data_IF_018080452424
#
_entry.id   IF_018080452424
#
_cell.length_a   1.000
_cell.length_b   1.000
_cell.length_c   1.000
_cell.angle_alpha   90.00
_cell.angle_beta   90.00
_cell.angle_gamma   90.00
#
_symmetry.space_group_name_H-M   'P 1'
#
loop_
_entity.id
_entity.type
_entity.pdbx_description
1 polymer ?
#
# COMPACT_ATOMS: atom_id res chain seq x y z
N UNK A 1 -39.38 -10.66 19.76
CA UNK A 1 -38.99 -9.25 19.77
C UNK A 1 -39.70 -8.92 18.25
N UNK A 2 -40.07 -7.77 17.90
CA UNK A 2 -39.64 -7.75 16.27
C UNK A 2 -39.02 -6.93 15.91
N UNK A 3 -38.26 -6.99 15.57
CA UNK A 3 -37.23 -5.96 14.82
C UNK A 3 -37.83 -5.40 13.79
N UNK A 4 -37.89 -3.88 13.71
CA UNK A 4 -38.26 -3.48 12.45
C UNK A 4 -37.04 -3.14 11.57
N UNK A 5 -37.55 -2.65 10.65
CA UNK A 5 -36.73 -2.73 9.61
C UNK A 5 -35.50 -1.98 9.37
N UNK A 6 -36.08 -0.69 9.84
CA UNK A 6 -34.90 0.54 10.54
C UNK A 6 -33.60 0.04 11.23
N UNK A 7 -34.44 -1.38 12.62
CA UNK A 7 -33.11 -1.45 13.41
C UNK A 7 -32.17 -1.96 12.36
N UNK A 8 -32.88 -3.10 11.43
CA UNK A 8 -32.06 -3.85 10.96
C UNK A 8 -30.82 -2.97 9.93
N UNK A 9 -31.36 -2.44 9.18
CA UNK A 9 -30.68 -1.32 8.18
C UNK A 9 -29.33 -0.60 8.83
N UNK A 10 -29.49 0.20 10.33
CA UNK A 10 -28.87 0.48 10.75
C UNK A 10 -27.74 -0.38 11.38
N UNK A 11 -28.10 -1.88 11.95
CA UNK A 11 -27.11 -2.59 12.42
C UNK A 11 -25.88 -2.80 11.14
N UNK A 12 -26.81 -2.78 10.04
CA UNK A 12 -25.89 -3.45 9.46
C UNK A 12 -24.64 -2.22 8.51
N UNK A 13 -25.39 -0.93 8.18
CA UNK A 13 -24.64 0.25 8.23
C UNK A 13 -23.26 -0.20 9.45
N UNK A 14 -23.71 -0.04 10.65
CA UNK A 14 -22.50 -0.06 12.10
C UNK A 14 -21.56 -1.07 11.42
N UNK A 15 -22.13 -2.67 11.08
CA UNK A 15 -20.97 -3.76 10.60
C UNK A 15 -20.05 -3.38 9.45
N UNK A 16 -20.64 -2.66 8.10
CA UNK A 16 -20.67 -2.15 7.09
C UNK A 16 -18.93 -1.42 7.60
N UNK A 17 -19.33 -0.59 7.91
CA UNK A 17 -18.47 0.50 8.58
C UNK A 17 -17.21 0.08 9.50
N UNK A 18 -17.60 -0.64 10.59
CA UNK A 18 -16.65 -1.80 11.56
C UNK A 18 -15.73 -2.76 10.31
N UNK A 19 -16.26 -3.01 9.86
CA UNK A 19 -15.47 -3.94 8.73
C UNK A 19 -14.65 -2.95 7.82
N UNK A 20 -15.09 -1.87 7.32
CA UNK A 20 -14.06 -1.05 6.52
C UNK A 20 -13.35 -0.67 7.50
N UNK A 21 -13.32 -0.38 8.55
CA UNK A 21 -12.75 0.42 9.77
C UNK A 21 -11.34 -0.36 10.00
N UNK A 22 -11.73 -1.26 10.58
CA UNK A 22 -10.96 -2.60 10.42
C UNK A 22 -9.80 -2.73 9.63
N UNK A 23 -10.56 -3.08 8.14
CA UNK A 23 -9.58 -3.50 7.42
C UNK A 23 -8.67 -2.21 6.95
N UNK A 24 -9.11 -0.94 7.30
CA UNK A 24 -7.77 0.19 6.89
C UNK A 24 -6.85 0.12 7.86
N UNK A 25 -7.28 -0.16 9.05
CA UNK A 25 -6.42 0.25 10.48
C UNK A 25 -5.01 -1.14 10.21
N UNK A 26 -5.52 -1.87 9.37
CA UNK A 26 -4.25 -3.08 9.23
C UNK A 26 -3.35 -2.27 7.83
N UNK A 27 -3.40 -1.31 7.60
CA UNK A 27 -2.23 -0.82 6.79
C UNK A 27 -0.92 -0.81 7.65
N UNK A 28 -0.03 -1.35 7.03
CA UNK A 28 1.33 -1.49 7.88
C UNK A 28 1.90 -0.08 8.06
N UNK A 29 2.29 0.05 9.28
CA UNK A 29 2.77 1.27 9.79
C UNK A 29 3.84 2.10 9.08
N UNK A 30 3.42 3.09 7.77
CA UNK A 30 4.53 3.61 6.53
C UNK A 30 5.83 4.38 8.10
N UNK A 31 5.94 4.19 9.18
CA UNK A 31 6.78 4.90 10.08
C UNK A 31 7.96 3.73 10.39
N UNK A 32 7.93 2.63 9.95
CA UNK A 32 8.95 1.47 10.15
C UNK A 32 9.57 1.35 8.77
N UNK A 33 9.17 1.59 7.79
CA UNK A 33 9.58 1.56 6.19
C UNK A 33 10.95 2.35 6.24
N UNK A 34 11.99 1.70 7.01
CA UNK A 34 13.24 2.95 6.61
C UNK A 34 13.58 2.35 5.05
N UNK A 35 13.83 3.41 4.32
CA UNK A 35 14.06 3.72 3.01
C UNK A 35 15.14 5.04 3.09
N UNK A 36 16.24 4.75 2.30
CA UNK A 36 17.22 5.74 1.79
C UNK A 36 16.57 5.78 0.32
N UNK A 37 17.02 7.74 0.24
CA UNK A 37 16.41 7.86 -0.89
C UNK A 37 17.68 9.03 -1.67
N UNK A 38 18.34 8.26 -2.50
CA UNK A 38 19.40 8.90 -3.43
C UNK A 38 19.12 9.30 -5.11
N UNK A 39 18.52 11.14 -5.17
CA UNK A 39 18.64 11.95 -6.73
C UNK A 39 19.59 12.59 -6.46
N UNK A 40 20.23 12.47 -7.25
CA UNK A 40 21.13 13.47 -8.10
C UNK A 40 21.89 12.78 -8.88
N UNK A 41 23.52 13.10 -8.52
CA UNK A 41 24.49 13.16 -10.11
C UNK A 41 25.76 12.39 -9.12
N UNK A 42 25.61 10.94 -10.45
CA UNK A 42 27.06 10.51 -9.58
C UNK A 42 28.28 10.83 -10.29
N UNK A 43 29.51 11.03 -10.25
CA UNK A 43 29.97 11.27 -11.25
C UNK A 43 31.35 9.97 -11.69
N UNK A 44 31.65 10.80 -13.01
CA UNK A 44 32.99 8.95 -13.52
C UNK A 44 33.78 9.08 -12.66
N UNK A 45 33.64 7.33 -12.60
CA UNK A 45 34.35 6.97 -11.36
C UNK A 45 33.98 7.07 -10.04
N UNK A 46 33.12 7.44 -9.62
CA UNK A 46 32.26 7.66 -8.91
C UNK A 46 31.41 7.03 -8.34
N UNK A 47 30.94 6.77 -7.05
CA UNK A 47 29.99 5.70 -6.27
C UNK A 47 29.16 6.57 -5.25
N UNK A 48 27.68 6.11 -5.04
CA UNK A 48 26.45 6.90 -4.29
C UNK A 48 26.90 5.64 -3.17
N UNK A 49 26.20 5.67 -1.94
CA UNK A 49 25.96 4.45 -1.11
C UNK A 49 24.48 4.91 -0.26
N UNK A 50 23.52 4.11 -0.38
CA UNK A 50 22.36 3.96 -0.11
C UNK A 50 22.32 3.25 1.20
N UNK A 51 22.47 3.49 2.61
CA UNK A 51 22.34 2.57 3.87
C UNK A 51 21.47 2.03 4.30
N UNK A 52 20.73 1.20 4.83
CA UNK A 52 20.17 0.57 5.14
C UNK A 52 20.08 0.12 6.48
N UNK A 53 19.51 0.77 7.74
CA UNK A 53 19.88 0.62 9.10
C UNK A 53 18.74 -0.16 9.64
N UNK A 54 18.95 -1.41 10.63
CA UNK A 54 18.04 -2.52 11.43
C UNK A 54 17.32 -3.05 10.34
N UNK A 55 17.42 -3.82 9.66
CA UNK A 55 17.04 -4.76 8.76
C UNK A 55 17.35 -5.78 9.19
N UNK A 56 15.18 -6.62 9.42
CA UNK A 56 15.44 -7.91 10.16
C UNK A 56 16.11 -8.91 9.48
N UNK A 57 16.66 -10.27 9.31
CA UNK A 57 16.89 -11.46 8.93
C UNK A 57 14.79 -11.72 8.44
N UNK A 58 15.07 -11.92 6.72
CA UNK A 58 13.86 -13.11 6.29
C UNK A 58 13.09 -11.88 5.92
N UNK A 59 12.98 -10.48 6.49
CA UNK A 59 12.15 -9.39 5.48
C UNK A 59 13.15 -9.19 4.32
N UNK A 60 11.98 -9.11 3.12
CA UNK A 60 12.13 -8.36 1.64
C UNK A 60 12.78 -6.91 2.31
N UNK A 61 14.11 -6.82 1.06
CA UNK A 61 14.47 -5.39 1.25
C UNK A 61 14.53 -5.44 -0.51
N UNK A 62 14.08 -3.98 -1.18
CA UNK A 62 13.88 -4.06 -2.36
C UNK A 62 14.56 -2.53 -3.06
N UNK A 63 15.24 -2.68 -4.56
CA UNK A 63 16.19 -1.66 -4.62
C UNK A 63 15.89 -0.98 -6.24
N UNK A 64 15.40 0.52 -6.26
CA UNK A 64 14.50 0.60 -7.43
C UNK A 64 15.75 1.86 -7.57
N UNK A 65 15.83 1.99 -8.96
CA UNK A 65 17.04 2.35 -9.61
C UNK A 65 16.52 3.31 -11.02
N UNK A 66 16.23 4.69 -10.65
CA UNK A 66 15.74 5.00 -12.33
C UNK A 66 16.58 6.35 -12.97
N UNK A 67 17.64 5.70 -14.29
CA UNK A 67 18.66 6.62 -14.89
C UNK A 67 17.84 7.65 -15.39
N UNK A 68 18.29 8.93 -15.29
CA UNK A 68 17.88 9.96 -16.67
C UNK A 68 17.42 9.60 -17.77
N UNK A 69 19.05 8.92 -18.46
CA UNK A 69 19.41 8.41 -19.62
C UNK A 69 19.52 7.06 -20.13
N UNK A 70 18.81 6.77 -20.72
CA UNK A 70 18.96 4.95 -21.35
C UNK A 70 20.30 4.47 -21.52
N UNK A 71 21.27 5.42 -21.48
CA UNK A 71 22.37 5.28 -21.99
C UNK A 71 23.75 4.66 -20.99
N UNK A 72 23.20 5.21 -19.74
CA UNK A 72 23.99 5.38 -18.57
C UNK A 72 24.07 4.19 -18.22
N UNK A 73 25.49 3.75 -17.80
CA UNK A 73 25.76 2.46 -17.30
C UNK A 73 26.19 2.55 -15.79
N UNK A 74 25.16 1.76 -14.74
CA UNK A 74 25.38 1.65 -13.90
C UNK A 74 25.71 0.37 -12.77
N UNK A 75 26.97 0.24 -11.98
CA UNK A 75 27.21 -0.85 -11.40
C UNK A 75 26.70 -1.06 -10.49
N UNK A 76 25.92 -1.85 -9.63
CA UNK A 76 24.79 -2.41 -8.96
C UNK A 76 25.41 -3.32 -7.62
N UNK A 77 26.05 -2.70 -6.30
CA UNK A 77 26.12 -3.93 -5.20
C UNK A 77 25.02 -3.45 -4.37
N UNK A 78 24.93 -4.93 -3.77
CA UNK A 78 24.32 -4.70 -2.64
C UNK A 78 24.64 -5.71 -1.71
N UNK A 79 25.71 -5.03 -0.29
CA UNK A 79 26.45 -5.51 0.71
C UNK A 79 25.57 -6.12 1.48
N UNK A 80 25.83 -7.02 2.57
CA UNK A 80 24.97 -7.38 3.75
C UNK A 80 26.23 -6.26 5.18
N UNK A 81 25.64 -6.92 5.95
CA UNK A 81 26.31 -5.91 7.46
C UNK A 81 27.79 -6.73 7.33
N UNK A 82 28.37 -7.69 7.02
CA UNK A 82 29.62 -8.44 6.96
C UNK A 82 30.54 -7.44 6.02
N UNK A 83 30.06 -7.15 5.30
CA UNK A 83 30.64 -6.34 3.62
C UNK A 83 30.85 -7.69 2.68
N UNK A 84 29.99 -8.51 3.19
CA UNK A 84 29.72 -9.46 1.69
C UNK A 84 28.78 -9.24 0.58
N UNK A 85 29.33 -9.41 -0.88
CA UNK A 85 28.90 -9.12 -1.63
C UNK A 85 27.04 -9.88 -2.10
N UNK A 86 25.69 -9.59 -1.86
CA UNK A 86 24.71 -10.43 -2.10
C UNK A 86 24.44 -10.03 -3.66
N UNK A 87 24.40 -9.09 -4.18
CA UNK A 87 24.12 -9.22 -5.34
C UNK A 87 25.26 -8.19 -6.48
N UNK A 88 25.48 -8.36 -7.25
CA UNK A 88 26.32 -7.32 -8.38
C UNK A 88 25.81 -7.59 -10.09
N UNK A 89 25.00 -6.38 -10.60
CA UNK A 89 24.61 -6.06 -11.71
C UNK A 89 25.14 -4.75 -12.07
N UNK A 90 24.95 -4.90 -13.85
CA UNK A 90 25.03 -3.94 -14.44
C UNK A 90 24.15 -3.48 -15.46
N UNK A 91 23.58 -2.35 -15.08
CA UNK A 91 22.49 -1.77 -15.90
C UNK A 91 22.40 -0.46 -16.74
N UNK A 92 22.05 -0.50 -17.91
CA UNK A 92 21.75 0.71 -18.41
C UNK A 92 20.20 1.72 -18.54
N UNK A 93 19.12 0.53 -17.95
CA UNK A 93 18.00 1.22 -18.28
C UNK A 93 17.20 1.16 -16.23
N UNK A 94 16.29 1.35 -16.67
CA UNK A 94 15.51 1.62 -15.10
C UNK A 94 15.28 0.01 -14.77
N UNK A 95 15.95 -0.08 -13.12
CA UNK A 95 16.19 -1.51 -12.49
C UNK A 95 15.65 -1.61 -11.43
N UNK A 96 14.82 -2.91 -11.13
CA UNK A 96 14.60 -3.04 -10.14
C UNK A 96 14.87 -4.73 -9.62
N UNK A 97 15.06 -4.63 -8.20
CA UNK A 97 15.18 -6.07 -7.31
C UNK A 97 15.15 -5.90 -6.10
N UNK A 98 14.56 -7.29 -5.59
CA UNK A 98 13.91 -7.61 -4.22
C UNK A 98 15.20 -8.68 -3.74
N UNK A 99 15.52 -8.31 -2.81
CA UNK A 99 16.22 -9.51 -2.04
C UNK A 99 16.05 -9.84 -0.58
N UNK A 100 16.18 -11.61 0.09
CA UNK A 100 15.84 -11.96 1.52
C UNK A 100 17.14 -11.63 2.02
N UNK A 101 17.22 -10.54 2.83
CA UNK A 101 17.86 -10.65 4.02
C UNK A 101 18.69 -12.02 4.73
N UNK A 102 19.62 -12.47 4.74
CA UNK A 102 19.59 -13.66 5.02
C UNK A 102 20.47 -13.61 6.84
N UNK A 103 21.09 -12.22 6.97
CA UNK A 103 20.83 -12.07 8.76
C UNK A 103 20.42 -10.16 8.88
N UNK A 104 20.31 -10.49 10.35
CA UNK A 104 19.68 -8.97 10.40
C UNK A 104 21.19 -8.01 10.80
N UNK A 105 20.74 -6.76 10.46
CA UNK A 105 21.82 -5.59 10.21
C UNK A 105 21.78 -4.70 9.77
N UNK A 106 23.13 -3.76 9.10
CA UNK A 106 22.56 -2.52 8.25
C UNK A 106 23.41 -3.64 6.44
N UNK A 107 22.27 -2.85 5.78
CA UNK A 107 22.62 -3.09 4.39
C UNK A 107 22.78 -2.14 3.88
N UNK A 108 24.16 -2.29 2.54
CA UNK A 108 24.77 -1.12 1.65
C UNK A 108 24.24 -1.16 0.54
N UNK A 109 23.09 -0.50 -0.63
CA UNK A 109 23.22 -0.69 -2.16
C UNK A 109 24.30 0.44 -2.63
N UNK A 110 25.41 0.51 -2.97
CA UNK A 110 26.70 0.73 -3.94
C UNK A 110 26.14 0.50 -5.20
N UNK A 111 25.96 2.08 -5.77
CA UNK A 111 25.89 2.19 -7.20
C UNK A 111 27.17 3.26 -7.64
N UNK A 112 27.83 2.39 -8.80
CA UNK A 112 29.19 2.81 -9.47
C UNK A 112 28.76 3.42 -10.89
N UNK A 113 29.18 4.36 -10.77
CA UNK A 113 29.09 5.28 -12.25
C UNK A 113 30.39 4.14 -13.15
N UNK A 114 29.96 3.10 -14.29
CA UNK A 114 31.13 3.09 -14.60
C UNK A 114 30.70 3.64 -16.30
N UNK A 115 29.85 4.64 -16.78
CA UNK A 115 30.26 5.19 -17.61
C UNK A 115 31.23 6.39 -17.98
N UNK A 116 31.35 7.19 -18.97
CA UNK A 116 32.54 8.18 -19.16
C UNK A 116 32.00 9.77 -18.82
N UNK A 117 30.82 9.46 -18.64
CA UNK A 117 30.51 10.69 -18.07
C UNK A 117 29.45 10.80 -16.97
N UNK A 118 29.31 11.98 -16.05
CA UNK A 118 28.17 12.01 -15.56
C UNK A 118 26.82 11.67 -15.69
N UNK A 119 26.17 10.77 -14.28
CA UNK A 119 25.11 10.16 -14.66
C UNK A 119 24.01 10.72 -13.67
N UNK A 120 22.76 10.95 -14.15
CA UNK A 120 21.93 11.49 -13.28
C UNK A 120 20.69 10.30 -12.87
N UNK A 121 20.71 9.66 -11.49
CA UNK A 121 19.36 8.95 -11.16
C UNK A 121 18.92 9.23 -9.75
N UNK A 122 17.38 8.41 -9.69
CA UNK A 122 16.96 8.51 -8.82
C UNK A 122 17.00 7.15 -8.33
N UNK A 123 17.11 6.91 -7.03
CA UNK A 123 17.65 5.27 -6.42
C UNK A 123 16.91 5.25 -5.08
N UNK A 124 15.94 3.93 -4.83
CA UNK A 124 15.54 3.97 -3.45
C UNK A 124 15.75 2.50 -3.07
N UNK A 125 16.32 2.43 -1.93
CA UNK A 125 17.09 1.50 -1.44
C UNK A 125 16.08 1.39 0.06
N UNK A 126 15.23 0.31 0.03
CA UNK A 126 14.63 0.29 1.56
C UNK A 126 13.63 -1.04 1.47
N UNK A 127 13.39 -1.69 2.84
CA UNK A 127 11.96 -2.57 3.08
C UNK A 127 11.44 -2.70 2.37
N UNK A 128 10.70 -3.81 1.49
CA UNK A 128 9.46 -3.71 0.69
C UNK A 128 8.42 -3.95 1.02
N UNK A 129 7.68 -2.59 1.65
CA UNK A 129 6.39 -3.03 2.65
C UNK A 129 5.34 -3.09 1.19
N UNK A 130 5.66 -2.40 0.04
CA UNK A 130 4.83 -2.41 -1.19
C UNK A 130 4.36 -3.51 -2.21
N UNK A 131 5.60 -4.46 -1.74
CA UNK A 131 6.13 -5.38 -2.68
C UNK A 131 5.93 -6.87 -1.77
N UNK A 132 5.65 -7.26 -0.49
CA UNK A 132 5.52 -8.01 0.19
C UNK A 132 4.34 -9.11 -1.00
N UNK A 133 4.76 -9.91 -1.43
CA UNK A 133 3.76 -11.08 -2.26
C UNK A 133 3.56 -12.16 -1.34
N UNK A 134 3.89 -12.52 0.17
CA UNK A 134 3.37 -13.35 0.67
C UNK A 134 2.05 -12.37 1.63
N UNK A 135 1.86 -10.67 1.40
CA UNK A 135 0.91 -10.76 1.65
C UNK A 135 -0.61 -10.72 0.46
N UNK A 136 -1.18 -11.28 1.21
CA UNK A 136 -2.43 -11.72 -0.28
C UNK A 136 -3.09 -10.53 -0.46
N UNK A 137 -3.07 -9.92 -1.07
CA UNK A 137 -4.03 -8.34 -1.35
C UNK A 137 -4.88 -8.59 -1.59
N UNK A 138 -5.51 -9.80 -2.48
CA UNK A 138 -6.88 -10.00 -2.83
C UNK A 138 -7.42 -10.50 -1.16
N UNK A 139 -7.11 -10.65 -0.18
CA UNK A 139 -7.93 -11.14 0.77
C UNK A 139 -8.23 -9.58 1.77
N UNK A 140 -6.97 -8.84 1.58
CA UNK A 140 -7.83 -7.72 2.24
C UNK A 140 -8.55 -6.58 1.01
N UNK A 141 -8.42 -6.52 0.16
CA UNK A 141 -9.63 -6.21 -1.25
C UNK A 141 -10.90 -6.92 -0.73
N UNK A 142 -10.90 -8.05 -1.26
CA UNK A 142 -12.32 -8.90 -0.81
C UNK A 142 -12.95 -8.34 0.67
N UNK A 143 -12.10 -8.09 1.97
CA UNK A 143 -12.63 -7.87 2.94
C UNK A 143 -13.67 -6.26 2.72
N UNK A 144 -12.65 -5.83 2.23
CA UNK A 144 -12.87 -4.10 1.55
C UNK A 144 -14.25 -3.67 0.96
N UNK A 145 -14.25 -5.03 0.32
CA UNK A 145 -15.05 -5.14 -0.77
C UNK A 145 -16.81 -5.58 0.10
N UNK A 146 -16.84 -7.08 0.56
CA UNK A 146 -17.53 -7.25 1.69
C UNK A 146 -18.30 -5.99 2.45
N UNK A 147 -17.02 -5.42 3.06
CA UNK A 147 -18.08 -4.42 3.84
C UNK A 147 -18.59 -2.93 3.30
N UNK A 148 -18.29 -2.90 2.17
CA UNK A 148 -18.81 -1.85 1.09
C UNK A 148 -20.43 -2.37 0.96
N UNK A 149 -20.19 -3.96 0.25
CA UNK A 149 -21.55 -4.71 0.21
C UNK A 149 -22.60 -4.48 1.40
N UNK A 150 -22.16 -4.55 2.81
CA UNK A 150 -22.98 -4.80 3.69
C UNK A 150 -23.62 -3.52 3.94
N UNK A 151 -22.56 -2.18 3.72
CA UNK A 151 -23.21 -0.96 4.09
C UNK A 151 -24.03 -0.22 2.93
N UNK A 152 -24.07 -0.89 1.27
CA UNK A 152 -24.75 -0.48 0.62
C UNK A 152 -26.19 -0.92 0.79
N UNK A 153 -26.20 -2.35 1.39
CA UNK A 153 -27.19 -3.20 1.63
C UNK A 153 -28.26 -1.94 3.39
N UNK A 154 -27.32 -1.79 3.84
CA UNK A 154 -27.72 -0.98 4.84
C UNK A 154 -28.45 0.14 4.60
N UNK A 155 -27.89 1.34 3.82
CA UNK A 155 -28.09 1.97 2.89
C UNK A 155 -29.75 2.10 2.42
N UNK A 156 -29.86 1.01 1.45
CA UNK A 156 -31.01 0.72 0.60
C UNK A 156 -31.88 0.27 1.61
N UNK A 157 -31.90 -0.48 2.31
CA UNK A 157 -33.09 -1.05 3.67
C UNK A 157 -33.47 0.45 4.43
N UNK A 158 -32.76 1.83 5.16
CA UNK A 158 -33.01 2.62 5.47
C UNK A 158 -33.38 3.38 5.12
N UNK A 159 -33.42 3.79 3.32
CA UNK A 159 -34.25 4.71 2.37
C UNK A 159 -35.81 3.91 2.13
N UNK A 160 -35.37 2.41 1.44
CA UNK A 160 -36.81 2.11 1.56
C UNK A 160 -38.11 2.26 2.78
N UNK A 161 -37.49 1.97 4.28
CA UNK A 161 -38.05 2.28 5.42
C UNK A 161 -38.67 3.54 5.59
N UNK A 162 -38.00 4.80 5.21
CA UNK A 162 -37.89 6.24 5.16
C UNK A 162 -39.51 6.48 3.72
N UNK A 163 -39.21 5.58 2.36
CA UNK A 163 -39.68 5.66 1.46
C UNK A 163 -41.41 5.16 2.35
N UNK A 164 -41.41 4.08 2.83
CA UNK A 164 -42.93 3.53 3.33
C UNK A 164 -43.34 4.19 4.07
N UNK A 165 -42.67 4.60 5.09
CA UNK A 165 -43.53 5.08 6.40
C UNK A 165 -43.83 6.91 5.82
N UNK A 166 -43.62 7.44 4.33
CA UNK A 166 -43.80 8.44 4.05
C UNK A 166 -44.88 8.54 3.47
N UNK A 167 -44.82 7.35 2.60
CA UNK A 167 -46.40 7.16 2.29
C UNK A 167 -47.63 6.15 2.77
N UNK A 168 -47.33 5.75 3.93
CA UNK A 168 -48.13 5.57 5.17
C UNK A 168 -48.49 6.67 5.78
N UNK A 169 -48.00 7.63 5.77
CA UNK A 169 -48.46 9.15 6.78
C UNK A 169 -49.31 9.76 5.55
N UNK A 170 -48.71 9.84 4.23
CA UNK A 170 -49.66 10.23 3.36
C UNK A 170 -50.95 9.58 3.07
N UNK A 171 -51.25 8.60 2.81
CA UNK A 171 -52.28 7.66 3.05
C UNK A 171 -53.39 7.97 4.25
N UNK A 172 -52.92 8.01 5.39
CA UNK A 172 -53.54 8.26 6.51
C UNK A 172 -54.44 9.84 6.69
N UNK A 173 -53.37 10.91 6.29
CA UNK A 173 -53.76 12.35 5.87
C UNK A 173 -54.46 12.40 4.86
N UNK A 174 -55.13 11.50 3.68
CA UNK A 174 -55.98 11.41 2.67
C UNK A 174 -57.72 11.07 3.27
N UNK A 175 -56.98 10.20 4.41
CA UNK A 175 -58.50 9.37 4.49
C UNK A 175 -58.82 9.96 5.67
N UNK A 176 -58.07 11.22 6.18
CA UNK A 176 -58.91 12.05 7.29
C UNK A 176 -59.59 13.25 6.83
N UNK A 177 -59.29 13.54 5.12
CA UNK A 177 -59.73 14.55 4.16
C UNK A 177 -61.10 14.10 3.56
N UNK A 178 -61.23 12.78 3.66
CA UNK A 178 -62.23 12.33 3.11
C UNK A 178 -63.63 12.06 3.90
N UNK A 179 -63.45 12.42 5.39
CA UNK A 179 -64.47 12.01 6.32
C UNK A 179 -64.94 13.31 7.16
N UNK A 180 -64.27 14.47 6.67
CA UNK A 180 -64.97 15.84 7.38
C UNK A 180 -65.51 16.42 5.40
#
# INVERSE_FOLDING_TARGET
MKWNVLTIGLISLLIGVTIISISSIRVPDPLHSTSTVFNGKISNESHAILSLEDVQKGKNISLSITPHNSLELLNIRILNPKGTLLFDHNSSQPFFTTIVPPMSGNYSAVLTNIYKRDIYTNSMFGSSILFDSNRNPKIEIHTILIGVIILLIGIATCIYWIISESFKRLKRRTRYKQVS
#
